data_IF_495327976546
#
_entry.id   IF_495327976546
#
_cell.length_a   1.000
_cell.length_b   1.000
_cell.length_c   1.000
_cell.angle_alpha   90.00
_cell.angle_beta   90.00
_cell.angle_gamma   90.00
#
_symmetry.space_group_name_H-M   'P 1'
#
loop_
_entity.id
_entity.type
_entity.pdbx_description
1 polymer ?
#
# COMPACT_ATOMS: atom_id res chain seq x y z
N UNK A 1 12.73 -1.00 12.17
CA UNK A 1 12.67 -1.21 10.82
C UNK A 1 12.07 0.36 10.43
N UNK A 2 13.07 0.53 9.19
CA UNK A 2 13.10 1.59 8.54
C UNK A 2 11.78 2.71 8.81
N UNK A 3 11.58 4.26 9.08
CA UNK A 3 10.98 4.64 9.48
C UNK A 3 9.99 5.51 7.80
N UNK A 4 8.88 5.16 7.74
CA UNK A 4 8.49 5.78 6.57
C UNK A 4 8.56 6.51 5.90
N UNK A 5 8.73 7.24 4.77
CA UNK A 5 9.11 8.42 4.27
C UNK A 5 7.75 9.30 4.30
N UNK A 6 7.93 10.77 3.90
CA UNK A 6 6.76 11.82 4.17
C UNK A 6 5.98 11.30 3.02
N UNK A 7 5.83 10.96 1.82
CA UNK A 7 5.07 10.40 1.02
C UNK A 7 4.38 9.29 1.14
N UNK A 8 4.45 8.47 2.19
CA UNK A 8 4.48 7.41 2.56
C UNK A 8 4.71 5.87 2.20
N UNK A 9 6.24 6.02 0.85
CA UNK A 9 6.99 4.78 1.17
C UNK A 9 7.35 4.17 2.02
N UNK A 10 7.52 3.09 1.78
CA UNK A 10 9.35 2.78 2.23
C UNK A 10 10.21 2.30 1.62
N UNK A 11 11.28 2.95 1.52
CA UNK A 11 12.92 3.00 0.82
C UNK A 11 12.07 3.04 -0.77
N UNK A 12 11.82 3.79 -0.51
CA UNK A 12 10.94 4.93 -2.05
C UNK A 12 10.58 3.93 -3.14
N UNK A 13 9.76 2.54 -2.80
CA UNK A 13 9.96 1.66 -3.87
C UNK A 13 8.37 1.09 -3.74
N UNK A 14 7.50 0.39 -4.68
CA UNK A 14 6.56 -0.16 -5.05
C UNK A 14 6.83 -1.71 -4.16
N UNK A 15 7.35 -2.37 -4.58
CA UNK A 15 7.71 -4.14 -3.53
C UNK A 15 7.44 -3.71 -2.24
N UNK A 16 8.76 -2.66 -1.28
CA UNK A 16 8.99 -2.67 -0.11
C UNK A 16 7.56 -2.03 0.05
N UNK A 17 6.91 -1.00 -0.43
CA UNK A 17 6.04 -0.34 0.14
C UNK A 17 4.80 -1.53 0.53
N UNK A 18 4.25 -2.38 -0.36
CA UNK A 18 3.41 -3.43 -0.69
C UNK A 18 3.26 -4.31 0.48
N UNK A 19 4.37 -4.72 0.51
CA UNK A 19 4.88 -5.63 1.51
C UNK A 19 4.76 -5.46 2.81
N UNK A 20 5.51 -4.45 3.10
CA UNK A 20 4.81 -3.36 4.91
C UNK A 20 3.72 -3.10 4.87
N UNK A 21 2.91 -2.85 3.73
CA UNK A 21 1.28 -2.88 4.23
C UNK A 21 0.48 -4.52 4.40
N UNK A 22 1.42 -5.03 3.67
CA UNK A 22 0.62 -7.01 4.13
C UNK A 22 1.42 -7.37 5.40
N UNK A 23 2.25 -6.93 6.05
CA UNK A 23 3.12 -7.35 6.85
C UNK A 23 2.24 -6.41 8.52
N UNK A 24 1.71 -5.29 7.96
CA UNK A 24 1.49 -4.27 9.33
C UNK A 24 -0.31 -4.17 9.14
N UNK A 25 -0.61 -4.70 8.23
CA UNK A 25 -2.13 -4.43 8.06
C UNK A 25 -2.69 -5.65 9.25
N UNK A 26 -2.83 -6.57 9.30
CA UNK A 26 -3.49 -7.83 10.63
C UNK A 26 -3.46 -6.67 12.11
N UNK A 27 -2.17 -6.14 12.33
CA UNK A 27 -2.00 -5.28 14.00
C UNK A 27 -2.31 -4.10 13.59
N UNK A 28 -3.22 -3.63 12.67
CA UNK A 28 -3.02 -2.14 12.50
C UNK A 28 -4.71 -1.78 12.30
N UNK A 29 -5.07 -0.60 12.54
CA UNK A 29 -6.58 -0.48 12.14
C UNK A 29 -6.24 0.06 10.71
N UNK A 30 -7.82 0.38 10.45
CA UNK A 30 -7.59 0.91 9.10
C UNK A 30 -7.98 2.28 9.41
N UNK A 31 -8.25 3.03 10.19
CA UNK A 31 -7.89 4.37 10.73
C UNK A 31 -6.27 4.78 10.56
N UNK A 32 -5.12 3.46 10.96
CA UNK A 32 -3.94 3.63 10.67
C UNK A 32 -3.65 5.15 9.46
N UNK A 33 -3.09 6.64 9.89
CA UNK A 33 -2.14 7.22 9.10
C UNK A 33 -1.43 7.04 8.35
N UNK A 34 -0.59 5.75 9.04
CA UNK A 34 0.68 5.21 8.16
C UNK A 34 0.56 4.63 6.56
N UNK A 35 -0.45 3.47 7.34
CA UNK A 35 -1.06 2.78 5.98
C UNK A 35 -1.83 3.18 4.61
N UNK A 36 -2.45 4.46 5.52
CA UNK A 36 -3.32 5.55 4.42
C UNK A 36 -2.35 6.05 3.48
N UNK A 37 -1.34 6.68 4.15
CA UNK A 37 -0.05 7.46 3.34
C UNK A 37 0.18 6.57 2.50
N UNK A 38 0.79 5.27 3.00
CA UNK A 38 1.19 4.10 2.07
C UNK A 38 -0.03 4.10 0.42
N UNK A 39 -1.08 3.43 0.94
CA UNK A 39 -2.03 3.67 -0.11
C UNK A 39 -2.06 4.67 -1.23
N UNK A 40 -1.86 5.93 -0.75
CA UNK A 40 -1.88 6.88 -1.23
C UNK A 40 -0.81 7.36 -2.07
N UNK A 41 0.93 6.94 -1.41
CA UNK A 41 1.76 6.63 -2.51
C UNK A 41 1.11 5.63 -3.45
N UNK A 42 0.70 4.51 -3.28
CA UNK A 42 0.82 3.82 -4.10
C UNK A 42 -0.08 3.54 -5.49
N UNK A 43 -1.11 4.56 -4.92
CA UNK A 43 -2.24 4.85 -6.06
C UNK A 43 -1.68 6.24 -7.05
N UNK A 44 -1.29 6.89 -6.10
CA UNK A 44 -0.24 8.06 -7.09
C UNK A 44 0.62 7.60 -8.06
N UNK A 45 1.24 6.29 -8.00
CA UNK A 45 2.87 5.83 -9.18
C UNK A 45 1.93 4.83 -9.86
N UNK A 46 0.83 4.48 -10.12
CA UNK A 46 0.01 3.81 -10.87
C UNK A 46 0.15 4.84 -12.07
N UNK A 47 0.61 3.58 -13.19
CA UNK A 47 0.85 4.33 -14.20
C UNK A 47 -0.21 4.40 -15.41
N UNK A 48 -0.10 5.27 -16.49
CA UNK A 48 -1.54 5.13 -17.65
C UNK A 48 -2.82 4.05 -17.76
N UNK A 49 -1.71 2.83 -18.28
CA UNK A 49 -1.76 1.71 -18.23
C UNK A 49 -2.24 0.89 -16.78
N UNK A 50 -2.43 1.35 -15.84
CA UNK A 50 -2.85 0.54 -14.63
C UNK A 50 -1.75 -0.29 -14.14
N UNK A 51 -0.28 -0.45 -14.67
CA UNK A 51 0.38 -1.26 -13.81
C UNK A 51 0.89 -0.39 -13.02
N UNK A 52 1.59 -1.18 -12.11
CA UNK A 52 3.06 -0.44 -11.01
C UNK A 52 4.13 -0.91 -11.57
N UNK A 53 5.34 -0.27 -11.28
CA UNK A 53 6.73 -0.35 -12.35
C UNK A 53 6.81 -0.75 -13.42
N UNK A 54 5.71 -0.96 -14.58
CA UNK A 54 5.34 -1.30 -15.89
C UNK A 54 5.88 -3.26 -15.81
N UNK A 55 5.74 -3.98 -14.68
CA UNK A 55 5.89 -4.94 -14.63
C UNK A 55 4.44 -5.70 -13.45
N UNK A 56 4.63 -7.15 -14.36
CA UNK A 56 3.30 -7.74 -13.33
C UNK A 56 3.72 -8.46 -11.97
N UNK A 57 5.01 -8.19 -11.21
CA UNK A 57 5.38 -8.68 -10.00
C UNK A 57 5.31 -7.15 -9.06
N UNK A 58 5.51 -5.99 -9.20
CA UNK A 58 5.14 -4.89 -8.80
C UNK A 58 3.52 -4.25 -8.60
N UNK A 59 2.80 -5.02 -10.17
CA UNK A 59 1.48 -4.43 -9.77
C UNK A 59 0.95 -5.72 -9.39
N UNK A 60 1.45 -6.80 -8.90
CA UNK A 60 0.73 -7.42 -8.06
C UNK A 60 0.90 -7.89 -6.75
N UNK A 61 1.84 -7.07 -6.63
CA UNK A 61 2.31 -6.86 -5.07
C UNK A 61 1.20 -5.60 -4.23
N UNK A 62 1.41 -4.55 -5.35
CA UNK A 62 0.56 -3.07 -5.16
C UNK A 62 -1.12 -3.58 -4.84
N UNK A 63 -1.35 -4.71 -6.49
CA UNK A 63 -2.82 -4.92 -6.25
C UNK A 63 -3.36 -5.80 -4.51
N UNK A 64 -2.69 -6.76 -4.30
CA UNK A 64 -2.50 -7.01 -2.82
C UNK A 64 -2.84 -6.22 -1.73
N UNK A 65 -1.71 -5.58 -1.34
CA UNK A 65 -1.75 -4.39 -0.45
C UNK A 65 -2.89 -3.19 -0.76
N UNK A 66 -3.21 -2.72 -1.80
CA UNK A 66 -4.28 -2.15 -1.67
C UNK A 66 -5.95 -2.94 -1.61
N UNK A 67 -5.70 -3.73 -1.69
CA UNK A 67 -7.16 -4.52 -2.18
C UNK A 67 -7.42 -5.08 -0.20
N UNK A 68 -6.31 -5.52 0.75
CA UNK A 68 -6.26 -5.61 2.30
C UNK A 68 -6.81 -4.37 3.01
N UNK A 69 -6.37 -3.29 2.36
CA UNK A 69 -6.82 -2.11 2.92
C UNK A 69 -7.71 -1.67 2.38
N UNK A 70 -8.58 -2.09 1.31
CA UNK A 70 -10.01 -1.49 0.70
C UNK A 70 -10.79 -2.36 2.00
N UNK A 71 -10.49 -3.79 2.33
CA UNK A 71 -11.19 -4.50 3.28
C UNK A 71 -11.30 -3.88 4.25
N UNK A 72 -10.16 -3.41 4.69
CA UNK A 72 -10.24 -3.19 6.61
C UNK A 72 -11.07 -2.07 6.21
N UNK A 73 -10.82 -0.94 5.57
CA UNK A 73 -11.78 -0.08 5.58
C UNK A 73 -13.46 -0.57 5.43
N UNK A 74 -14.23 -1.12 4.62
CA UNK A 74 -15.08 -2.27 4.57
C UNK A 74 -15.56 -2.72 5.95
N UNK A 75 -14.96 -3.66 6.56
CA UNK A 75 -14.87 -4.14 7.89
C UNK A 75 -15.21 -2.62 8.66
N UNK A 76 -14.68 -2.07 9.18
CA UNK A 76 -14.93 -0.84 10.09
C UNK A 76 -15.98 -0.11 9.97
N UNK A 77 -16.25 -0.17 8.47
CA UNK A 77 -18.17 0.25 8.43
C UNK A 77 -19.64 -0.16 8.40
N UNK A 78 -19.11 -1.81 9.03
CA UNK A 78 -19.90 -2.83 8.84
C UNK A 78 -20.43 -3.00 9.81
#
# INVERSE_FOLDING_TARGET
GGTQFIEGSWSGNIGTTGLVIQALAPSESAGSLMLKKAALYLLAIQDKEGLWGSNIEETTIALKALNILKRMAEQEMA
#
